data_IF_398021703896
#
_entry.id   IF_398021703896
#
_cell.length_a   1.000
_cell.length_b   1.000
_cell.length_c   1.000
_cell.angle_alpha   90.00
_cell.angle_beta   90.00
_cell.angle_gamma   90.00
#
_symmetry.space_group_name_H-M   'P 1'
#
loop_
_entity.id
_entity.type
_entity.pdbx_description
1 polymer ?
#
# COMPACT_ATOMS: atom_id res chain seq x y z
N UNK A 1 18.68 -1.28 -14.13
CA UNK A 1 17.56 -0.20 -14.68
C UNK A 1 16.62 -0.60 -13.04
N UNK A 2 16.89 -1.36 -12.10
CA UNK A 2 16.26 -1.69 -11.40
C UNK A 2 16.78 -0.44 -9.59
N UNK A 3 17.99 0.23 -9.90
CA UNK A 3 18.11 1.20 -8.98
C UNK A 3 17.35 2.19 -8.55
N UNK A 4 16.85 2.68 -9.46
CA UNK A 4 15.69 4.00 -9.23
C UNK A 4 14.50 3.14 -8.07
N UNK A 5 14.18 2.48 -8.60
CA UNK A 5 13.24 1.48 -8.09
C UNK A 5 13.06 1.41 -6.39
N UNK A 6 14.50 0.44 -6.53
CA UNK A 6 15.08 0.09 -5.03
C UNK A 6 15.42 1.77 -3.76
N UNK A 7 15.61 2.76 -4.64
CA UNK A 7 16.13 4.15 -4.04
C UNK A 7 15.11 4.87 -3.54
N UNK A 8 13.82 4.83 -4.32
CA UNK A 8 12.56 5.47 -4.09
C UNK A 8 11.84 4.98 -2.85
N UNK A 9 11.98 3.39 -2.98
CA UNK A 9 11.38 2.43 -2.11
C UNK A 9 11.99 2.91 -0.29
N UNK A 10 13.78 2.38 -0.88
CA UNK A 10 14.26 3.07 0.05
C UNK A 10 13.98 4.58 1.07
N UNK A 11 13.79 5.73 0.26
CA UNK A 11 13.11 6.83 0.52
C UNK A 11 12.12 7.00 1.00
N UNK A 12 11.37 6.40 0.62
CA UNK A 12 9.64 6.63 0.92
C UNK A 12 9.94 5.84 2.44
N UNK A 13 10.40 4.94 2.75
CA UNK A 13 10.10 4.05 4.16
C UNK A 13 11.41 4.34 5.04
N UNK A 14 12.27 5.36 4.44
CA UNK A 14 13.61 5.81 5.31
C UNK A 14 13.96 6.02 6.64
N UNK A 15 12.51 6.54 7.13
CA UNK A 15 12.23 6.92 8.54
C UNK A 15 11.33 5.60 9.43
N UNK A 16 11.28 4.13 8.73
CA UNK A 16 11.04 3.48 9.06
C UNK A 16 11.19 2.07 9.27
N UNK A 17 12.83 2.06 8.84
CA UNK A 17 13.63 0.85 9.05
C UNK A 17 13.72 -0.33 8.08
N UNK A 18 12.73 0.12 7.26
CA UNK A 18 12.03 -0.67 6.16
C UNK A 18 13.38 -0.73 5.08
N UNK A 19 13.94 -1.85 4.80
CA UNK A 19 14.81 -2.51 4.08
C UNK A 19 14.47 -3.04 2.15
N UNK A 20 14.73 -2.31 1.38
CA UNK A 20 14.47 -3.30 0.12
C UNK A 20 15.27 -4.56 -0.12
N UNK A 21 14.41 -5.67 -0.10
CA UNK A 21 14.52 -6.73 -0.56
C UNK A 21 15.33 -7.55 -2.10
N UNK A 22 16.38 -6.95 -2.84
CA UNK A 22 16.78 -7.64 -3.88
C UNK A 22 16.12 -8.47 -4.29
N UNK A 23 15.92 -9.37 -3.89
CA UNK A 23 15.32 -10.91 -3.63
C UNK A 23 13.77 -10.49 -4.51
N UNK A 24 13.07 -9.72 -4.40
CA UNK A 24 11.66 -9.06 -4.68
C UNK A 24 11.34 -9.08 -5.88
N UNK A 25 12.80 -8.52 -6.66
CA UNK A 25 12.97 -8.13 -8.07
C UNK A 25 13.43 -9.61 -8.97
N UNK A 26 13.97 -10.50 -8.44
CA UNK A 26 14.05 -11.70 -8.92
C UNK A 26 12.83 -12.83 -8.92
N UNK A 27 12.00 -12.26 -8.53
CA UNK A 27 10.94 -12.77 -8.37
C UNK A 27 9.65 -12.64 -8.85
N UNK A 28 8.96 -12.31 -10.22
CA UNK A 28 8.23 -11.83 -10.40
C UNK A 28 6.76 -12.10 -9.69
N UNK A 29 5.21 -11.82 -9.75
CA UNK A 29 4.44 -12.37 -8.58
C UNK A 29 4.41 -11.05 -7.43
N UNK A 30 3.63 -11.85 -6.72
CA UNK A 30 2.93 -11.37 -5.66
C UNK A 30 3.83 -11.86 -4.07
N UNK A 31 4.03 -11.39 -3.55
CA UNK A 31 4.17 -12.12 -1.64
C UNK A 31 4.20 -11.17 -0.39
N UNK A 32 4.46 -11.33 0.24
CA UNK A 32 4.56 -10.26 1.90
C UNK A 32 6.17 -10.36 1.75
N UNK A 33 6.41 -9.00 2.57
CA UNK A 33 7.77 -9.04 3.09
C UNK A 33 8.19 -9.52 4.70
N UNK A 34 9.76 -10.02 5.09
CA UNK A 34 9.68 -10.67 6.06
C UNK A 34 9.31 -9.59 7.55
N UNK A 35 8.91 -10.58 8.04
CA UNK A 35 8.61 -9.18 8.97
C UNK A 35 9.69 -8.58 10.09
N UNK A 36 10.74 -9.47 10.06
CA UNK A 36 12.24 -8.73 10.66
C UNK A 36 12.67 -7.64 9.74
N UNK A 37 12.36 -7.24 8.52
CA UNK A 37 13.16 -5.86 7.93
C UNK A 37 11.79 -5.16 7.82
N UNK A 38 10.36 -5.26 8.19
CA UNK A 38 9.27 -4.02 7.99
C UNK A 38 8.98 -3.78 8.99
N UNK A 39 9.16 -4.67 10.53
CA UNK A 39 8.09 -4.02 11.91
C UNK A 39 8.24 -2.41 12.09
N UNK A 40 7.15 -1.90 12.49
CA UNK A 40 5.96 -2.16 12.49
C UNK A 40 4.71 -2.76 11.36
N UNK A 41 5.15 -2.66 10.19
CA UNK A 41 5.25 -2.79 9.26
C UNK A 41 4.42 -4.33 8.80
N UNK A 42 3.03 -4.30 7.59
CA UNK A 42 3.05 -5.64 7.01
C UNK A 42 3.05 -5.54 5.74
N UNK A 43 3.86 -5.10 4.97
CA UNK A 43 3.90 -5.35 3.79
C UNK A 43 3.78 -6.57 2.77
N UNK A 44 2.91 -6.20 1.96
CA UNK A 44 2.27 -7.15 0.94
C UNK A 44 2.65 -6.68 -0.28
N UNK A 45 3.43 -7.03 -1.35
CA UNK A 45 3.68 -6.38 -3.00
C UNK A 45 3.37 -7.50 -4.15
N UNK A 46 3.72 -6.58 -4.81
CA UNK A 46 3.51 -7.30 -6.69
C UNK A 46 4.38 -6.80 -7.34
N UNK A 47 5.44 -7.85 -7.20
CA UNK A 47 6.13 -7.11 -9.24
C UNK A 47 5.90 -7.78 -10.20
N UNK A 48 5.59 -6.92 -11.28
CA UNK A 48 5.29 -6.86 -12.52
C UNK A 48 5.99 -6.32 -13.61
N UNK A 49 6.39 -7.34 -14.58
CA UNK A 49 7.28 -7.22 -15.38
C UNK A 49 6.19 -6.80 -16.97
N UNK A 50 6.14 -5.51 -17.64
CA UNK A 50 5.68 -5.09 -18.86
C UNK A 50 6.78 -4.39 -20.09
N UNK A 51 6.35 -3.97 -21.08
CA UNK A 51 7.14 -3.22 -21.81
C UNK A 51 7.81 -1.83 -21.27
N UNK A 52 7.41 -1.21 -20.43
CA UNK A 52 7.97 -0.32 -19.84
C UNK A 52 8.84 -0.36 -18.59
N UNK A 53 8.91 -1.92 -18.40
CA UNK A 53 10.14 -2.29 -17.02
C UNK A 53 9.33 -3.08 -16.13
N UNK A 54 10.45 -3.07 -15.16
CA UNK A 54 9.54 -3.71 -13.83
C UNK A 54 9.07 -2.45 -12.90
N UNK A 55 7.91 -3.36 -12.57
CA UNK A 55 6.95 -2.13 -11.25
C UNK A 55 7.07 -2.87 -9.96
N UNK A 56 6.72 -2.41 -8.56
CA UNK A 56 6.65 -2.98 -7.44
C UNK A 56 5.50 -1.80 -7.00
N UNK A 57 4.22 -2.71 -6.89
CA UNK A 57 2.88 -2.33 -6.24
C UNK A 57 3.16 -2.95 -4.76
N UNK A 58 2.76 -2.12 -3.77
CA UNK A 58 3.00 -1.98 -2.02
C UNK A 58 1.91 -1.82 -1.49
N UNK A 59 1.21 -2.78 -0.79
CA UNK A 59 0.13 -2.62 0.49
C UNK A 59 1.13 -2.56 1.92
N UNK A 60 0.91 -1.32 2.44
CA UNK A 60 1.72 -1.66 3.90
C UNK A 60 0.58 -1.22 4.69
N UNK A 61 0.15 -2.12 6.06
CA UNK A 61 -0.49 -1.86 7.11
C UNK A 61 0.64 -1.71 7.96
N UNK A 62 -0.13 -0.18 8.95
CA UNK A 62 0.68 0.03 10.36
C UNK A 62 -0.03 -0.25 10.99
N UNK A 63 0.28 -0.16 12.40
CA UNK A 63 -0.21 -0.37 13.74
C UNK A 63 -0.85 1.15 14.33
N UNK A 64 -0.17 2.17 13.38
CA UNK A 64 -0.19 3.28 14.85
C UNK A 64 -0.12 4.23 13.75
N UNK A 65 -0.31 3.85 12.20
CA UNK A 65 -0.73 4.93 11.21
C UNK A 65 -1.58 4.49 10.50
N UNK A 66 -1.86 5.45 9.35
CA UNK A 66 -2.36 5.00 7.54
C UNK A 66 -1.84 3.96 7.21
N UNK A 67 -3.09 2.80 6.58
CA UNK A 67 -2.25 2.18 5.45
C UNK A 67 -1.70 2.74 4.55
N UNK A 68 -0.40 2.41 3.71
CA UNK A 68 -0.14 3.34 2.63
C UNK A 68 -0.12 1.87 1.43
N UNK A 69 -0.57 2.69 0.26
CA UNK A 69 -0.61 2.26 -0.96
C UNK A 69 -0.34 2.76 -1.88
N UNK A 70 0.89 1.87 -2.58
CA UNK A 70 1.48 3.14 -3.79
C UNK A 70 2.30 1.89 -4.79
N UNK A 71 2.80 2.53 -5.65
CA UNK A 71 3.67 2.00 -7.01
C UNK A 71 4.87 2.53 -7.29
N UNK A 72 5.68 1.93 -7.47
CA UNK A 72 7.05 2.28 -7.78
C UNK A 72 7.58 1.82 -9.45
N UNK A 73 7.93 2.49 -10.17
CA UNK A 73 8.05 2.21 -11.48
C UNK A 73 9.55 2.11 -11.84
N UNK A 74 10.22 1.35 -12.70
CA UNK A 74 11.46 0.95 -12.93
C UNK A 74 12.46 2.46 -13.13
N UNK A 75 11.91 3.82 -13.49
CA UNK A 75 12.60 4.97 -13.16
C UNK A 75 12.14 5.44 -11.85
N UNK A 76 11.80 4.75 -11.02
CA UNK A 76 11.73 5.21 -9.19
C UNK A 76 10.39 6.41 -9.42
N UNK A 77 9.45 6.43 -10.29
CA UNK A 77 8.52 7.16 -10.38
C UNK A 77 7.26 6.80 -9.02
N UNK A 78 7.14 7.14 -8.28
CA UNK A 78 5.88 6.79 -6.99
C UNK A 78 4.67 7.31 -7.31
N UNK A 79 3.79 6.50 -7.31
CA UNK A 79 2.31 6.76 -7.46
C UNK A 79 1.70 6.28 -6.30
N UNK A 80 0.57 6.92 -5.62
CA UNK A 80 0.28 6.99 -4.42
C UNK A 80 -1.49 6.75 -5.04
N UNK A 81 -1.95 5.06 -4.53
CA UNK A 81 -3.52 5.06 -4.54
C UNK A 81 -4.32 5.04 -3.11
N UNK A 82 -5.53 4.80 -3.48
CA UNK A 82 -6.46 4.76 -2.35
C UNK A 82 -5.99 3.71 -1.39
N UNK A 83 -6.09 4.02 -0.14
CA UNK A 83 -5.94 3.21 1.43
C UNK A 83 -7.09 3.48 2.36
N UNK A 84 -7.52 1.97 2.74
CA UNK A 84 -8.27 2.42 3.89
C UNK A 84 -8.02 3.55 4.61
N UNK A 85 -9.75 4.09 5.39
CA UNK A 85 -9.12 5.09 6.33
C UNK A 85 -9.94 4.46 7.62
N UNK A 86 -9.43 4.59 8.69
CA UNK A 86 -9.01 4.20 9.82
C UNK A 86 -10.23 5.04 10.97
N UNK A 87 -10.71 6.12 10.66
CA UNK A 87 -11.30 7.31 10.65
C UNK A 87 -12.24 8.02 10.16
N UNK A 88 -13.82 8.53 10.38
CA UNK A 88 -14.12 9.77 9.66
C UNK A 88 -14.57 10.43 10.69
N UNK A 89 -14.41 11.83 10.16
CA UNK A 89 -15.37 13.02 11.02
C UNK A 89 -16.84 13.32 10.50
N UNK A 90 -17.74 14.40 11.55
CA UNK A 90 -18.98 13.99 11.47
C UNK A 90 -19.17 15.67 11.94
N UNK A 91 -20.47 15.79 11.48
CA UNK A 91 -20.96 17.49 12.70
C UNK A 91 -21.85 16.80 13.04
N UNK A 92 -21.61 17.00 14.35
CA UNK A 92 -23.06 16.47 15.58
C UNK A 92 -24.32 17.61 15.96
N UNK A 93 -23.96 18.78 14.87
CA UNK A 93 -25.28 19.68 15.18
C UNK A 93 -26.04 19.08 13.79
N UNK A 94 -26.13 18.28 12.52
CA UNK A 94 -26.61 17.59 11.36
C UNK A 94 -27.27 16.14 11.90
N UNK A 95 -28.65 16.23 12.37
CA UNK A 95 -29.24 14.84 12.63
C UNK A 95 -28.69 14.07 11.15
N UNK A 96 -28.11 12.66 11.49
CA UNK A 96 -27.87 11.43 10.76
C UNK A 96 -26.71 12.12 10.16
N UNK A 97 -25.69 12.53 10.09
CA UNK A 97 -24.34 12.69 9.59
C UNK A 97 -23.30 12.14 10.17
N UNK A 98 -23.47 11.71 11.47
CA UNK A 98 -22.43 10.07 12.01
C UNK A 98 -22.91 9.04 11.20
N UNK A 99 -23.87 8.44 11.09
CA UNK A 99 -25.04 7.94 10.40
C UNK A 99 -23.90 7.82 9.25
N UNK A 100 -24.13 8.83 8.52
CA UNK A 100 -24.02 9.06 6.78
C UNK A 100 -22.07 8.83 6.42
N UNK A 101 -21.80 9.92 7.49
CA UNK A 101 -20.30 9.58 7.06
C UNK A 101 -19.76 8.16 7.40
N UNK A 102 -20.22 7.45 8.42
CA UNK A 102 -19.89 5.92 8.90
C UNK A 102 -20.08 4.96 7.62
N UNK A 103 -21.34 5.51 7.26
CA UNK A 103 -21.44 4.81 5.96
C UNK A 103 -20.88 5.03 4.48
N UNK A 104 -20.10 6.05 4.57
CA UNK A 104 -19.63 6.74 3.43
C UNK A 104 -18.13 5.82 3.54
N UNK A 105 -17.50 5.73 4.77
CA UNK A 105 -16.80 5.49 5.17
C UNK A 105 -16.46 3.58 4.82
N UNK A 106 -17.47 2.96 5.31
CA UNK A 106 -17.46 1.32 4.77
C UNK A 106 -17.64 1.46 3.75
N UNK A 107 -18.29 2.33 2.86
CA UNK A 107 -18.40 1.62 1.25
C UNK A 107 -16.96 1.94 0.08
N UNK A 108 -16.26 3.28 1.03
CA UNK A 108 -15.07 3.77 0.30
C UNK A 108 -14.43 2.51 0.68
N UNK A 109 -14.36 2.16 2.09
CA UNK A 109 -13.34 1.14 2.07
C UNK A 109 -13.42 -0.18 1.48
N UNK A 110 -14.54 -0.59 1.21
CA UNK A 110 -15.04 -1.67 0.72
C UNK A 110 -14.55 -1.77 -0.53
N UNK A 111 -14.74 -0.84 -1.66
CA UNK A 111 -14.27 -0.45 -2.93
C UNK A 111 -12.55 -0.71 -2.61
N UNK A 112 -11.75 -0.21 -1.90
CA UNK A 112 -10.26 -0.10 -2.11
C UNK A 112 -10.38 -2.06 -1.55
N UNK A 113 -10.61 -2.00 -0.50
CA UNK A 113 -10.46 -3.63 -0.15
C UNK A 113 -10.91 -4.64 -1.76
N UNK A 114 -12.35 -4.54 -2.11
CA UNK A 114 -12.05 -5.71 -3.64
C UNK A 114 -10.91 -5.40 -4.62
N UNK A 115 -10.46 -3.75 -4.75
CA UNK A 115 -9.32 -3.62 -5.61
C UNK A 115 -8.13 -4.17 -4.96
N UNK A 116 -7.69 -4.54 -3.70
CA UNK A 116 -7.07 -4.96 -3.26
C UNK A 116 -6.52 -6.63 -3.03
N UNK A 117 -7.80 -6.97 -3.13
CA UNK A 117 -7.93 -8.68 -3.05
C UNK A 117 -7.72 -8.97 -4.47
N UNK A 118 -8.14 -8.32 -5.65
CA UNK A 118 -8.42 -8.61 -7.39
C UNK A 118 -6.99 -8.09 -7.69
N UNK A 119 -5.95 -7.34 -7.05
CA UNK A 119 -4.98 -7.86 -7.20
C UNK A 119 -3.95 -8.86 -6.24
N UNK A 120 -4.82 -9.48 -5.36
CA UNK A 120 -4.03 -10.54 -4.31
C UNK A 120 -2.96 -9.86 -3.28
N UNK A 121 -3.48 -8.65 -3.39
CA UNK A 121 -2.48 -7.71 -1.85
C UNK A 121 -3.42 -7.83 -0.54
N UNK A 122 -4.50 -8.34 -0.29
CA UNK A 122 -4.48 -8.70 0.86
C UNK A 122 -5.09 -10.16 0.28
N UNK A 123 -6.18 -11.20 1.27
CA UNK A 123 -6.66 -11.95 1.80
C UNK A 123 -7.97 -11.85 0.93
N UNK A 124 -8.51 -12.57 0.49
CA UNK A 124 -10.13 -12.61 0.19
C UNK A 124 -11.03 -12.66 1.36
#
# INVERSE_FOLDING_TARGET
>A
MTTALKAAFGQFFDCQDVNFLDELLAQPGRGTMPWQYVTPWEIRYLVELDAQGCSLEVYAVNRFTNDQHLKIDSAGVISHFASPVGYYAYDPALEGDREAQQQAMYTYNQAIYAELRTKGLIEP
#
